data_IF_163944801782
#
_entry.id   IF_163944801782
#
_cell.length_a   1.000
_cell.length_b   1.000
_cell.length_c   1.000
_cell.angle_alpha   90.00
_cell.angle_beta   90.00
_cell.angle_gamma   90.00
#
_symmetry.space_group_name_H-M   'P 1'
#
loop_
_entity.id
_entity.type
_entity.pdbx_description
1 polymer ?
#
# COMPACT_ATOMS: atom_id res chain seq x y z
N UNK A 1 -38.99 -8.75 -14.50
CA UNK A 1 -37.98 -8.99 -14.90
C UNK A 1 -36.82 -7.61 -15.13
N UNK A 2 -35.98 -7.77 -14.97
CA UNK A 2 -34.77 -6.55 -14.61
C UNK A 2 -34.54 -5.77 -13.42
N UNK A 3 -33.94 -6.50 -12.39
CA UNK A 3 -33.00 -5.30 -11.45
C UNK A 3 -31.46 -6.04 -11.50
N UNK A 4 -30.74 -6.09 -12.56
CA UNK A 4 -29.67 -6.80 -13.03
C UNK A 4 -28.47 -5.90 -12.66
N UNK A 5 -28.57 -5.54 -10.86
CA UNK A 5 -28.44 -3.76 -10.07
C UNK A 5 -27.38 -4.09 -9.80
N UNK A 6 -25.67 -4.62 -9.71
CA UNK A 6 -24.34 -4.21 -9.75
C UNK A 6 -24.00 -5.58 -8.78
N UNK A 7 -23.91 -6.57 -8.82
CA UNK A 7 -23.05 -7.72 -8.53
C UNK A 7 -21.55 -7.69 -7.97
N UNK A 8 -21.51 -6.04 -7.68
CA UNK A 8 -20.05 -5.49 -7.06
C UNK A 8 -20.04 -5.09 -5.94
N UNK A 9 -18.80 -5.79 -5.10
CA UNK A 9 -18.77 -5.07 -3.67
C UNK A 9 -18.74 -3.75 -3.63
N UNK A 10 -19.76 -2.98 -2.55
CA UNK A 10 -19.45 -1.71 -1.96
C UNK A 10 -18.48 -1.15 -1.82
N UNK A 11 -18.00 0.47 -2.32
CA UNK A 11 -16.63 0.17 -1.64
C UNK A 11 -16.58 0.27 -0.47
N UNK A 12 -17.30 0.32 0.88
CA UNK A 12 -17.22 0.42 1.98
C UNK A 12 -16.78 -1.02 2.63
N UNK A 13 -17.80 -2.09 1.95
CA UNK A 13 -17.62 -3.86 2.19
C UNK A 13 -15.97 -3.99 1.24
N UNK A 14 -15.81 -3.52 1.03
CA UNK A 14 -14.33 -3.35 0.34
C UNK A 14 -13.32 -3.02 1.25
N UNK A 15 -13.70 -1.67 1.39
CA UNK A 15 -12.75 -1.22 2.70
C UNK A 15 -12.69 -1.72 4.12
N UNK A 16 -14.09 -2.13 4.34
CA UNK A 16 -13.51 -3.39 5.89
C UNK A 16 -13.04 -4.59 5.47
N UNK A 17 -13.35 -5.13 4.65
CA UNK A 17 -12.52 -6.55 3.95
C UNK A 17 -10.77 -5.80 3.82
N UNK A 18 -10.05 -4.93 3.83
CA UNK A 18 -9.17 -4.49 3.28
C UNK A 18 -8.29 -3.60 4.30
N UNK A 19 -9.29 -3.61 5.31
CA UNK A 19 -9.15 -2.87 7.01
C UNK A 19 -7.62 -4.16 7.25
N UNK A 20 -7.68 -5.30 7.32
CA UNK A 20 -6.66 -5.86 8.34
C UNK A 20 -6.04 -6.47 7.00
N UNK A 21 -4.83 -6.54 7.65
CA UNK A 21 -3.44 -6.95 6.61
C UNK A 21 -3.51 -8.71 6.58
N UNK A 22 -3.62 -9.16 7.47
CA UNK A 22 -4.13 -10.72 6.99
C UNK A 22 -4.85 -11.28 5.91
N UNK A 23 -5.67 -10.16 5.97
CA UNK A 23 -7.09 -10.14 4.70
C UNK A 23 -6.43 -10.11 3.07
N UNK A 24 -5.72 -8.89 3.27
CA UNK A 24 -4.48 -8.23 2.23
C UNK A 24 -3.51 -9.42 1.63
N UNK A 25 -2.85 -9.86 2.87
CA UNK A 25 -2.07 -10.87 2.10
C UNK A 25 -3.01 -12.21 1.39
N UNK A 26 -4.10 -12.69 2.38
CA UNK A 26 -4.99 -14.17 1.66
C UNK A 26 -4.71 -13.55 0.15
N UNK A 27 -5.52 -11.95 -0.13
CA UNK A 27 -5.85 -11.68 -1.52
C UNK A 27 -4.27 -11.59 -2.51
N UNK A 28 -3.30 -11.07 -1.63
CA UNK A 28 -2.04 -11.04 -2.54
C UNK A 28 -1.74 -12.18 -2.67
N UNK A 29 -1.83 -13.46 -2.00
CA UNK A 29 -1.31 -14.69 -2.39
C UNK A 29 -1.90 -15.11 -3.34
N UNK A 30 -3.59 -15.61 -3.60
CA UNK A 30 -4.48 -15.83 -3.86
C UNK A 30 -4.50 -14.72 -5.63
N UNK A 31 -3.95 -14.16 -6.05
CA UNK A 31 -3.59 -13.34 -7.02
C UNK A 31 -2.63 -13.94 -8.05
N UNK A 32 -2.06 -14.70 -6.98
CA UNK A 32 -0.56 -15.68 -7.69
C UNK A 32 -0.67 -17.09 -8.88
N UNK A 33 -2.32 -17.34 -8.37
CA UNK A 33 -2.39 -18.97 -8.54
C UNK A 33 -3.90 -18.93 -8.66
N UNK A 34 -4.86 -19.07 -9.97
CA UNK A 34 -6.02 -19.73 -10.32
C UNK A 34 -6.37 -20.66 -9.99
N UNK A 35 -5.47 -21.75 -9.27
CA UNK A 35 -6.33 -22.93 -8.62
C UNK A 35 -6.24 -22.77 -7.30
N UNK A 36 -7.37 -23.95 -6.54
CA UNK A 36 -7.55 -24.13 -5.25
C UNK A 36 -6.50 -24.06 -4.56
N UNK A 37 -5.97 -23.09 -3.52
CA UNK A 37 -5.06 -23.29 -2.62
C UNK A 37 -5.43 -23.57 -1.30
N UNK A 38 -4.31 -24.64 -0.76
CA UNK A 38 -4.63 -25.11 0.35
C UNK A 38 -3.98 -24.38 1.55
N UNK A 39 -5.03 -24.39 2.90
CA UNK A 39 -5.09 -23.06 3.63
C UNK A 39 -3.50 -23.71 4.31
N UNK A 40 -3.16 -24.82 4.35
CA UNK A 40 -1.87 -24.94 5.10
C UNK A 40 -0.50 -23.95 4.34
N UNK A 41 -0.82 -23.90 3.05
CA UNK A 41 0.14 -23.33 2.32
C UNK A 41 0.24 -22.03 2.36
N UNK A 42 -1.38 -21.74 2.19
CA UNK A 42 -1.63 -20.28 2.46
C UNK A 42 -0.74 -19.15 4.05
N UNK A 43 -1.32 -20.13 5.13
CA UNK A 43 -0.89 -20.17 6.32
C UNK A 43 0.85 -19.85 6.59
N UNK A 44 0.90 -20.68 5.81
CA UNK A 44 2.68 -20.51 5.77
C UNK A 44 3.45 -19.55 4.94
N UNK A 45 2.37 -19.17 3.80
CA UNK A 45 3.02 -18.10 2.74
C UNK A 45 3.08 -16.47 3.89
N UNK A 46 1.60 -16.74 4.15
CA UNK A 46 1.10 -15.42 5.30
C UNK A 46 1.78 -15.53 6.35
N UNK A 47 2.20 -16.45 7.56
CA UNK A 47 3.36 -16.30 8.55
C UNK A 47 4.71 -15.67 7.97
N UNK A 48 5.17 -16.17 6.84
CA UNK A 48 6.52 -15.84 6.31
C UNK A 48 6.49 -14.63 6.02
N UNK A 49 5.54 -13.55 5.66
CA UNK A 49 4.57 -12.15 5.21
C UNK A 49 4.73 -11.76 6.55
N UNK A 50 3.78 -12.12 7.41
CA UNK A 50 3.65 -11.86 8.94
C UNK A 50 4.94 -11.64 9.72
N UNK A 51 5.89 -12.45 9.31
CA UNK A 51 7.11 -12.45 10.55
C UNK A 51 8.51 -11.84 9.59
N UNK A 52 8.36 -11.37 8.61
CA UNK A 52 9.39 -10.66 7.76
C UNK A 52 10.46 -11.86 7.30
N UNK A 53 10.27 -13.18 7.49
CA UNK A 53 11.00 -14.52 7.05
C UNK A 53 10.57 -15.44 6.12
N UNK A 54 11.73 -16.29 5.50
CA UNK A 54 11.79 -16.74 4.26
C UNK A 54 10.30 -18.09 4.67
N UNK A 55 9.84 -18.83 4.00
CA UNK A 55 9.36 -19.86 4.28
C UNK A 55 9.91 -21.16 5.21
N UNK A 56 11.00 -21.46 4.95
CA UNK A 56 12.08 -21.84 5.66
C UNK A 56 12.12 -21.36 7.54
N UNK A 57 11.77 -20.32 7.67
CA UNK A 57 12.73 -19.81 8.50
C UNK A 57 11.39 -19.35 9.35
N UNK A 58 9.91 -19.53 8.88
CA UNK A 58 8.76 -19.41 9.68
C UNK A 58 8.82 -20.90 10.72
N UNK A 59 8.38 -20.33 12.11
CA UNK A 59 8.31 -21.81 13.14
C UNK A 59 7.17 -22.50 13.17
N UNK A 60 7.03 -23.51 13.33
CA UNK A 60 5.72 -24.17 13.71
C UNK A 60 4.46 -23.73 14.40
N UNK A 61 4.77 -22.95 15.44
CA UNK A 61 4.10 -22.59 16.64
C UNK A 61 3.28 -20.91 15.61
N UNK A 62 4.60 -20.12 14.87
CA UNK A 62 4.17 -19.33 14.12
C UNK A 62 2.58 -19.41 12.93
N UNK A 63 3.30 -20.50 12.19
CA UNK A 63 2.49 -21.05 11.13
C UNK A 63 0.66 -21.29 12.13
N UNK A 64 0.83 -22.22 13.11
CA UNK A 64 -0.32 -22.80 13.62
C UNK A 64 -1.05 -21.22 14.40
N UNK A 65 -0.42 -20.21 14.55
CA UNK A 65 -1.44 -19.20 15.39
C UNK A 65 -2.20 -18.52 13.78
N UNK A 66 -1.15 -18.12 12.79
CA UNK A 66 -2.07 -17.48 11.65
C UNK A 66 -2.79 -18.31 11.07
N UNK A 67 -2.38 -19.94 10.90
CA UNK A 67 -3.42 -20.82 10.86
C UNK A 67 -4.77 -20.71 11.25
N UNK A 68 -4.78 -20.90 12.42
CA UNK A 68 -5.66 -20.85 13.69
C UNK A 68 -6.34 -19.25 13.26
N UNK A 69 -6.00 -18.30 12.81
CA UNK A 69 -6.91 -17.17 12.86
C UNK A 69 -7.31 -17.43 11.20
N UNK A 70 -6.58 -17.28 10.47
CA UNK A 70 -6.99 -17.68 9.25
C UNK A 70 -8.24 -18.20 8.78
N UNK A 71 -8.40 -19.87 9.30
CA UNK A 71 -9.67 -20.47 9.80
C UNK A 71 -10.98 -20.20 10.22
N UNK A 72 -9.99 -19.44 11.55
CA UNK A 72 -11.52 -19.03 12.32
C UNK A 72 -12.34 -17.83 11.68
N UNK A 73 -11.43 -16.69 11.38
CA UNK A 73 -11.71 -15.49 11.47
C UNK A 73 -11.93 -14.84 10.49
N UNK A 74 -11.05 -14.75 9.35
CA UNK A 74 -10.49 -13.73 8.18
C UNK A 74 -11.00 -15.01 7.24
N UNK A 75 -11.20 -16.36 6.92
CA UNK A 75 -11.47 -16.63 5.81
C UNK A 75 -13.25 -17.37 5.51
N UNK A 76 -13.53 -16.99 6.42
CA UNK A 76 -15.29 -17.26 6.93
C UNK A 76 -16.11 -16.00 6.93
N UNK A 77 -15.07 -14.76 7.14
CA UNK A 77 -15.75 -13.75 6.83
C UNK A 77 -15.22 -13.16 5.46
N UNK A 78 -14.71 -13.54 4.81
CA UNK A 78 -14.25 -13.31 3.56
C UNK A 78 -15.22 -13.92 2.86
N UNK A 79 -15.36 -15.28 2.64
CA UNK A 79 -16.55 -15.95 2.53
C UNK A 79 -17.74 -15.62 2.36
N UNK A 80 -18.28 -15.29 3.29
CA UNK A 80 -19.71 -14.59 3.28
C UNK A 80 -19.75 -13.59 2.64
N UNK A 81 -18.47 -12.44 2.38
CA UNK A 81 -18.40 -11.68 1.35
C UNK A 81 -18.26 -11.99 -0.46
N UNK A 82 -18.23 -13.67 -0.36
CA UNK A 82 -18.21 -13.94 -1.89
C UNK A 82 -17.19 -13.10 -2.19
N UNK A 83 -15.71 -12.72 -1.54
CA UNK A 83 -14.59 -12.55 -2.46
C UNK A 83 -13.64 -13.58 -2.89
N UNK A 84 -13.83 -14.73 -2.00
CA UNK A 84 -13.21 -16.12 -1.66
C UNK A 84 -14.27 -17.06 -1.64
N UNK A 85 -14.14 -18.35 -1.80
CA UNK A 85 -14.60 -19.55 -1.47
C UNK A 85 -13.54 -20.30 -0.48
N UNK A 86 -14.67 -20.75 0.94
CA UNK A 86 -13.74 -21.41 1.83
C UNK A 86 -14.08 -22.61 2.12
N UNK A 87 -13.47 -23.73 1.99
CA UNK A 87 -14.16 -24.87 2.22
C UNK A 87 -13.37 -25.25 3.56
N UNK A 88 -14.21 -25.78 4.49
CA UNK A 88 -13.41 -25.69 6.04
C UNK A 88 -12.97 -27.01 6.68
N UNK A 89 -13.73 -28.16 5.54
CA UNK A 89 -13.52 -29.20 5.75
C UNK A 89 -12.68 -30.02 4.79
N UNK A 90 -12.42 -29.11 3.92
CA UNK A 90 -11.32 -29.35 2.75
C UNK A 90 -10.36 -28.68 3.43
N UNK A 91 -9.89 -27.85 3.98
CA UNK A 91 -9.05 -26.54 3.95
C UNK A 91 -8.44 -26.14 2.71
N UNK A 92 -9.45 -25.75 1.98
CA UNK A 92 -8.95 -25.47 0.76
C UNK A 92 -10.00 -23.98 0.34
N UNK A 93 -8.61 -23.02 -0.39
CA UNK A 93 -9.47 -21.66 -0.62
C UNK A 93 -9.11 -21.59 -2.38
N UNK A 94 -10.66 -21.44 -2.73
CA UNK A 94 -10.86 -21.19 -4.31
C UNK A 94 -11.33 -19.46 -4.58
N UNK A 95 -10.39 -18.98 -5.24
CA UNK A 95 -10.34 -18.16 -6.30
C UNK A 95 -12.09 -17.55 -6.45
N UNK A 96 -12.65 -16.38 -6.56
CA UNK A 96 -13.97 -16.09 -7.40
C UNK A 96 -13.62 -14.62 -8.28
N UNK A 97 -14.86 -14.80 -9.56
CA UNK A 97 -14.74 -13.44 -9.99
C UNK A 97 -14.43 -11.92 -9.26
N UNK A 98 -14.77 -12.08 -8.20
CA UNK A 98 -14.87 -10.74 -7.41
C UNK A 98 -13.50 -10.35 -6.88
N UNK A 99 -12.63 -11.32 -6.55
CA UNK A 99 -11.19 -12.14 -5.96
C UNK A 99 -10.15 -10.63 -7.07
N UNK A 100 -10.71 -10.84 -7.99
CA UNK A 100 -9.96 -10.55 -9.27
C UNK A 100 -10.17 -8.90 -8.96
N UNK A 101 -11.50 -8.54 -9.24
CA UNK A 101 -11.62 -7.08 -9.23
C UNK A 101 -11.27 -6.20 -8.02
N UNK A 102 -10.83 -6.83 -7.07
CA UNK A 102 -10.36 -6.59 -5.74
C UNK A 102 -8.81 -6.30 -5.22
N UNK A 103 -8.00 -7.06 -6.16
CA UNK A 103 -6.69 -7.24 -6.44
C UNK A 103 -6.08 -5.74 -7.28
N UNK A 104 -6.88 -5.12 -7.99
CA UNK A 104 -6.65 -3.95 -8.02
C UNK A 104 -6.74 -2.73 -7.47
N UNK A 105 -7.49 -3.15 -6.47
CA UNK A 105 -7.27 -2.00 -5.22
C UNK A 105 -6.34 -1.74 -4.08
N UNK A 106 -5.22 -3.51 -4.19
CA UNK A 106 -4.48 -4.05 -3.81
C UNK A 106 -3.03 -3.11 -3.92
N UNK A 107 -3.16 -3.16 -5.35
CA UNK A 107 -1.78 -2.76 -6.51
C UNK A 107 -1.63 -0.92 -6.04
N UNK A 108 -2.45 -0.39 -5.20
CA UNK A 108 -3.03 1.19 -4.44
C UNK A 108 -2.64 1.21 -3.17
N UNK A 109 -1.51 0.65 -2.38
CA UNK A 109 -1.01 1.25 -0.81
C UNK A 109 0.71 1.75 -1.12
N UNK A 110 0.91 3.17 -1.32
CA UNK A 110 1.96 3.62 -0.80
C UNK A 110 2.44 3.70 -0.35
N UNK A 111 3.48 2.54 0.50
CA UNK A 111 4.15 2.36 1.45
C UNK A 111 5.39 3.67 1.34
N UNK A 112 5.64 4.37 2.37
CA UNK A 112 6.00 5.45 2.75
C UNK A 112 5.50 6.82 1.41
N UNK A 113 4.16 7.22 1.94
CA UNK A 113 3.78 8.63 1.35
C UNK A 113 5.43 8.83 2.12
N UNK A 114 5.79 9.44 1.16
CA UNK A 114 7.11 10.98 0.94
C UNK A 114 6.09 12.24 1.40
N UNK A 115 6.55 12.31 2.89
CA UNK A 115 5.83 13.73 3.39
C UNK A 115 5.85 14.75 2.38
N UNK A 116 5.50 14.70 1.21
CA UNK A 116 5.09 15.84 0.52
C UNK A 116 3.83 17.30 0.61
N UNK A 117 3.97 16.82 1.66
CA UNK A 117 2.58 18.02 2.35
C UNK A 117 3.29 18.44 3.77
N UNK A 118 4.63 17.52 4.18
CA UNK A 118 5.64 18.32 5.59
C UNK A 118 6.53 18.99 4.50
N UNK A 119 7.14 18.63 3.85
CA UNK A 119 8.28 19.10 2.74
C UNK A 119 7.94 20.05 1.88
N UNK A 120 6.44 20.82 1.47
CA UNK A 120 5.69 21.80 0.64
C UNK A 120 5.54 22.68 1.77
N UNK A 121 5.03 22.54 3.01
CA UNK A 121 5.46 23.21 4.64
C UNK A 121 6.50 23.82 4.91
N UNK A 122 7.58 23.26 5.30
CA UNK A 122 8.55 23.19 4.99
C UNK A 122 9.44 24.52 4.35
N UNK A 123 9.34 24.03 2.99
CA UNK A 123 10.08 25.11 1.80
C UNK A 123 8.80 26.01 2.00
N UNK A 124 7.72 26.13 1.62
CA UNK A 124 6.59 27.45 1.70
C UNK A 124 7.51 28.22 3.57
N UNK A 125 7.27 27.82 4.36
CA UNK A 125 8.21 28.42 5.13
C UNK A 125 9.33 29.09 5.33
N UNK A 126 10.53 28.16 5.01
CA UNK A 126 11.52 28.66 4.65
C UNK A 126 11.53 29.94 3.73
N UNK A 127 10.77 29.94 2.21
CA UNK A 127 10.59 30.53 0.97
C UNK A 127 9.95 31.88 1.78
N UNK A 128 8.88 31.98 3.11
CA UNK A 128 8.45 33.27 3.73
C UNK A 128 9.51 33.67 4.41
N UNK A 129 10.63 33.18 4.89
CA UNK A 129 11.64 33.62 5.84
C UNK A 129 12.26 34.23 5.50
N UNK A 130 13.14 33.67 4.35
CA UNK A 130 13.62 34.33 3.88
C UNK A 130 13.27 35.83 2.77
N UNK A 131 12.01 35.99 2.04
CA UNK A 131 11.35 36.78 1.69
C UNK A 131 10.95 38.45 2.72
N UNK A 132 11.07 37.87 4.28
CA UNK A 132 10.69 38.47 5.08
C UNK A 132 12.30 39.13 5.27
N UNK A 133 13.17 38.22 5.96
CA UNK A 133 14.75 38.80 5.74
C UNK A 133 15.43 39.70 4.75
N UNK A 134 14.89 39.43 3.35
CA UNK A 134 15.21 40.22 2.09
C UNK A 134 14.23 41.89 2.38
N UNK A 135 13.16 41.51 3.00
CA UNK A 135 12.25 43.23 2.92
C UNK A 135 12.55 43.34 3.93
N UNK A 136 13.84 43.05 5.44
CA UNK A 136 14.44 43.84 6.22
C UNK A 136 15.76 44.40 5.87
N UNK A 137 16.18 44.12 4.61
CA UNK A 137 17.13 44.15 4.19
C UNK A 137 18.29 43.45 4.98
N UNK A 138 18.32 42.39 5.54
CA UNK A 138 19.21 41.63 6.24
C UNK A 138 20.85 41.39 5.72
N UNK A 139 21.35 41.69 5.95
CA UNK A 139 22.96 41.05 5.56
C UNK A 139 23.44 39.65 6.10
N UNK A 140 23.59 38.86 5.13
CA UNK A 140 24.36 39.15 4.16
C UNK A 140 23.52 38.94 2.75
N UNK A 141 22.03 39.07 2.95
CA UNK A 141 21.04 38.04 1.93
C UNK A 141 20.97 39.55 0.49
N UNK A 142 21.53 41.07 1.07
CA UNK A 142 21.14 41.74 0.29
C UNK A 142 22.63 42.18 -1.20
N UNK A 143 23.40 40.97 -0.45
CA UNK A 143 24.94 40.34 -2.02
C UNK A 143 24.14 40.45 -3.25
N UNK A 144 22.95 39.28 -3.04
CA UNK A 144 22.34 38.98 -4.58
C UNK A 144 21.04 39.49 -4.56
N UNK A 145 21.02 40.03 -6.17
CA UNK A 145 19.75 41.02 -6.20
C UNK A 145 18.23 40.00 -5.94
N UNK A 146 17.39 40.64 -5.74
CA UNK A 146 16.13 39.98 -5.69
C UNK A 146 15.40 39.52 -6.72
N UNK A 147 16.30 39.68 -7.84
CA UNK A 147 15.42 38.42 -8.94
C UNK A 147 16.34 37.10 -8.86
N UNK A 148 17.46 37.54 -8.23
CA UNK A 148 18.47 36.09 -8.00
C UNK A 148 17.22 34.92 -7.21
N UNK A 149 17.07 35.87 -6.51
CA UNK A 149 16.13 35.15 -4.96
C UNK A 149 15.15 34.17 -5.24
N UNK A 150 14.03 34.86 -6.19
CA UNK A 150 13.10 34.73 -6.44
C UNK A 150 13.52 33.64 -7.87
N UNK A 151 14.02 33.70 -8.50
CA UNK A 151 14.50 32.30 -9.41
C UNK A 151 14.79 31.28 -8.33
N UNK A 152 15.58 31.79 -7.67
CA UNK A 152 16.16 30.12 -6.91
C UNK A 152 15.08 29.46 -5.78
N UNK A 153 14.17 30.32 -5.55
CA UNK A 153 12.62 29.82 -5.11
C UNK A 153 12.12 29.10 -6.17
N UNK A 154 11.58 30.13 -7.29
CA UNK A 154 10.58 29.10 -8.83
C UNK A 154 11.88 28.27 -9.42
N UNK A 155 12.81 27.88 -8.85
CA UNK A 155 13.69 26.88 -9.52
C UNK A 155 13.41 25.60 -7.99
N UNK A 156 13.47 26.16 -7.48
CA UNK A 156 13.29 24.79 -6.05
C UNK A 156 11.85 24.22 -6.58
N UNK A 157 11.10 25.21 -6.07
CA UNK A 157 9.43 24.99 -6.43
C UNK A 157 8.93 24.21 -7.61
N UNK A 158 9.77 24.55 -8.31
CA UNK A 158 9.47 23.77 -9.69
C UNK A 158 10.28 22.48 -10.10
N UNK A 159 11.33 22.67 -9.41
CA UNK A 159 11.93 21.21 -9.38
C UNK A 159 11.81 19.96 -8.55
N UNK A 160 10.84 20.76 -7.09
CA UNK A 160 10.31 19.59 -6.27
C UNK A 160 9.13 19.23 -7.18
N UNK A 161 8.52 19.92 -7.63
CA UNK A 161 7.18 19.53 -8.44
C UNK A 161 7.03 18.70 -9.31
N UNK A 162 8.45 18.49 -10.31
CA UNK A 162 8.39 17.95 -11.17
C UNK A 162 8.67 16.24 -10.59
N UNK A 163 9.83 16.28 -9.61
CA UNK A 163 10.40 15.06 -9.22
C UNK A 163 8.34 14.27 -8.51
N UNK A 164 8.10 15.14 -8.06
CA UNK A 164 6.36 14.87 -7.28
C UNK A 164 5.25 14.15 -8.61
N UNK A 165 5.57 14.87 -9.74
CA UNK A 165 4.84 14.48 -10.75
C UNK A 165 5.71 12.67 -11.11
N UNK A 166 6.91 12.38 -11.25
CA UNK A 166 7.85 11.85 -12.11
C UNK A 166 7.89 10.43 -10.54
N UNK A 167 7.57 11.21 -9.57
CA UNK A 167 7.70 9.89 -8.29
C UNK A 167 5.75 9.55 -8.63
N UNK A 168 5.20 10.17 -8.50
CA UNK A 168 3.42 9.61 -8.78
C UNK A 168 3.39 9.17 -10.15
N UNK A 169 4.15 9.18 -11.33
CA UNK A 169 3.27 8.96 -12.56
C UNK A 169 4.51 7.37 -12.51
N UNK A 170 5.72 7.13 -11.35
CA UNK A 170 6.68 5.76 -11.47
C UNK A 170 5.94 4.69 -10.55
N UNK A 171 5.12 5.11 -9.44
CA UNK A 171 4.45 4.90 -8.28
C UNK A 171 2.99 3.54 -9.26
N UNK A 172 3.26 3.85 -10.17
CA UNK A 172 1.95 3.25 -11.17
C UNK A 172 1.90 1.39 -11.68
N UNK A 173 3.70 1.62 -11.17
CA UNK A 173 4.03 -0.14 -11.73
C UNK A 173 4.76 -0.33 -10.71
N UNK A 174 3.79 -1.23 -9.31
CA UNK A 174 4.89 -2.03 -8.48
C UNK A 174 4.13 -3.66 -9.01
N UNK A 175 4.75 -4.21 -9.72
CA UNK A 175 4.38 -5.54 -9.88
C UNK A 175 5.18 -6.19 -9.34
N UNK A 176 4.93 -6.38 -8.08
CA UNK A 176 5.42 -7.67 -6.94
C UNK A 176 4.86 -8.58 -6.50
N UNK A 177 5.34 -9.81 -6.56
CA UNK A 177 4.94 -11.51 -6.40
C UNK A 177 4.89 -11.17 -4.81
N UNK A 178 4.96 -10.00 -4.01
CA UNK A 178 4.94 -9.88 -2.45
C UNK A 178 4.03 -8.65 -2.24
N UNK A 179 3.24 -9.17 -0.93
CA UNK A 179 2.61 -7.50 -0.66
C UNK A 179 3.51 -6.11 -0.31
N UNK A 180 2.97 -5.47 -0.86
CA UNK A 180 3.76 -4.05 -0.81
C UNK A 180 4.60 -3.97 0.20
N UNK A 181 3.50 -3.95 1.27
CA UNK A 181 4.59 -3.84 2.96
C UNK A 181 5.75 -4.55 2.86
N UNK A 182 5.82 -5.51 2.61
CA UNK A 182 7.71 -6.31 2.60
C UNK A 182 8.45 -6.17 1.71
N UNK A 183 8.12 -5.41 0.39
CA UNK A 183 9.24 -5.02 -0.18
C UNK A 183 9.65 -4.05 -0.01
N UNK A 184 9.85 -3.09 1.16
CA UNK A 184 10.55 -2.29 1.75
C UNK A 184 11.12 -2.28 2.88
N UNK A 185 11.62 -3.88 3.09
CA UNK A 185 12.54 -4.04 4.27
C UNK A 185 13.40 -5.26 4.14
N UNK A 186 14.20 -4.62 2.33
CA UNK A 186 15.51 -5.32 2.28
C UNK A 186 16.62 -4.75 1.79
N UNK A 187 16.44 -3.54 2.49
CA UNK A 187 17.55 -2.29 2.83
C UNK A 187 17.72 -2.25 4.12
N UNK A 188 18.82 -2.57 4.84
CA UNK A 188 19.33 -2.86 6.11
C UNK A 188 20.49 -3.65 6.19
#
# INVERSE_FOLDING_TARGET
MDDDADERLSKGEIFELLRNQRRRYVLQYLKQDERPVELGDLAQQVAAWEYETTLDGVTPEQRKRVYTTLQQTHLPKMDSSGILRFDSDAGVITVTERTRDISVYLEIVPGREFAWRELYLSLGAISCALVAALWLDIYPLTYLSNLVWMAIIAATVTITAVAHIYHERNMRLGHGDQPPELSYGTDD
#
